data_IF_881594297281
#
_entry.id   IF_881594297281
#
_cell.length_a   1.000
_cell.length_b   1.000
_cell.length_c   1.000
_cell.angle_alpha   90.00
_cell.angle_beta   90.00
_cell.angle_gamma   90.00
#
_symmetry.space_group_name_H-M   'P 1'
#
loop_
_entity.id
_entity.type
_entity.pdbx_description
1 polymer ?
#
# COMPACT_ATOMS: atom_id res chain seq x y z
N UNK A 1 21.71 11.77 -39.42
CA UNK A 1 21.48 12.59 -38.16
C UNK A 1 22.03 13.25 -37.56
N UNK A 2 22.24 14.23 -36.73
CA UNK A 2 23.04 15.21 -36.17
C UNK A 2 23.38 14.50 -34.46
N UNK A 3 24.33 14.46 -33.78
CA UNK A 3 24.42 13.73 -32.40
C UNK A 3 23.45 14.15 -31.46
N UNK A 4 22.78 15.90 -31.85
CA UNK A 4 22.44 16.34 -30.91
C UNK A 4 20.55 16.18 -31.11
N UNK A 5 20.24 15.30 -32.52
CA UNK A 5 19.11 15.11 -32.70
C UNK A 5 18.52 14.14 -31.68
N UNK A 6 20.14 12.92 -31.50
CA UNK A 6 19.48 11.69 -30.99
C UNK A 6 19.74 11.81 -29.35
N UNK A 7 19.93 12.83 -28.85
CA UNK A 7 20.39 13.13 -27.55
C UNK A 7 18.74 14.21 -26.96
N UNK A 8 18.45 14.26 -27.81
CA UNK A 8 17.14 14.84 -27.67
C UNK A 8 16.01 13.91 -27.44
N UNK A 9 16.03 12.92 -28.35
CA UNK A 9 15.13 12.29 -28.64
C UNK A 9 15.15 10.94 -27.48
N UNK A 10 16.73 10.49 -27.19
CA UNK A 10 16.60 9.88 -25.70
C UNK A 10 15.83 10.40 -24.21
N UNK A 11 16.36 12.03 -24.11
CA UNK A 11 16.03 12.30 -23.59
C UNK A 11 14.37 12.30 -22.74
N UNK A 12 13.99 13.26 -24.24
CA UNK A 12 12.25 12.39 -24.24
C UNK A 12 11.56 11.44 -23.98
N UNK A 13 12.48 10.05 -24.30
CA UNK A 13 11.91 9.05 -24.34
C UNK A 13 12.07 8.77 -22.55
N UNK A 14 13.47 8.67 -22.09
CA UNK A 14 13.67 8.78 -20.49
C UNK A 14 12.51 9.58 -20.06
N UNK A 15 11.91 10.84 -20.43
CA UNK A 15 10.79 11.89 -19.45
C UNK A 15 9.61 10.94 -19.70
N UNK A 16 9.51 10.30 -21.11
CA UNK A 16 8.16 9.76 -21.10
C UNK A 16 8.01 8.78 -20.42
N UNK A 17 8.95 7.83 -20.07
CA UNK A 17 8.92 6.45 -19.07
C UNK A 17 8.97 6.63 -17.81
N UNK A 18 9.93 8.08 -17.26
CA UNK A 18 9.61 8.46 -15.83
C UNK A 18 7.89 8.54 -15.79
N UNK A 19 7.20 9.68 -16.66
CA UNK A 19 6.17 9.40 -16.31
C UNK A 19 4.83 8.82 -16.25
N UNK A 20 5.52 7.77 -17.51
CA UNK A 20 4.72 6.78 -17.49
C UNK A 20 4.81 5.66 -16.05
N UNK A 21 5.81 5.59 -15.49
CA UNK A 21 6.12 4.62 -14.33
C UNK A 21 5.44 5.46 -13.22
N UNK A 22 5.06 6.98 -12.76
CA UNK A 22 4.97 7.55 -11.86
C UNK A 22 3.29 7.68 -11.85
N UNK A 23 3.07 7.47 -13.17
CA UNK A 23 1.03 8.03 -13.04
C UNK A 23 0.71 6.01 -13.49
N UNK A 24 1.17 5.57 -13.96
CA UNK A 24 0.95 3.90 -13.57
C UNK A 24 0.05 3.38 -12.28
N UNK A 25 -1.19 2.72 -12.71
CA UNK A 25 -1.55 2.56 -11.48
C UNK A 25 -0.74 1.42 -10.36
N UNK A 26 -0.42 2.09 -9.76
CA UNK A 26 0.21 1.16 -8.74
C UNK A 26 -0.65 -0.08 -8.19
N UNK A 27 -0.61 -0.17 -8.87
CA UNK A 27 -1.35 -1.64 -8.37
C UNK A 27 -0.66 -2.00 -7.08
N UNK A 28 -0.95 -1.53 -6.23
CA UNK A 28 -1.29 -2.08 -4.49
C UNK A 28 -1.28 -3.78 -4.16
N UNK A 29 -2.02 -4.34 -4.87
CA UNK A 29 -2.29 -5.89 -5.35
C UNK A 29 -1.12 -6.45 -5.16
N UNK A 30 0.06 -5.97 -4.91
CA UNK A 30 1.23 -7.12 -5.23
C UNK A 30 1.20 -6.85 -3.47
N UNK A 31 0.99 -5.76 -2.23
CA UNK A 31 0.60 -6.42 -1.01
C UNK A 31 -0.49 -6.95 -1.31
N UNK A 32 -0.86 -8.45 -0.78
CA UNK A 32 -1.77 -9.30 -0.33
C UNK A 32 -3.07 -8.03 0.35
N UNK A 33 -3.95 -7.73 -0.04
CA UNK A 33 -4.85 -6.75 0.49
C UNK A 33 -5.43 -7.68 1.81
N UNK A 34 -4.99 -7.21 3.13
CA UNK A 34 -5.51 -7.89 3.79
C UNK A 34 -6.61 -8.61 4.14
N UNK A 35 -6.88 -9.87 3.97
CA UNK A 35 -8.15 -10.21 4.01
C UNK A 35 -8.92 -10.50 5.27
N UNK A 36 -10.08 -10.26 5.51
CA UNK A 36 -10.91 -10.09 6.18
C UNK A 36 -10.64 -11.87 7.00
N UNK A 37 -10.48 -12.41 8.05
CA UNK A 37 -10.37 -13.81 7.94
C UNK A 37 -11.91 -14.07 8.36
N UNK A 38 -12.83 -13.41 8.74
CA UNK A 38 -14.16 -13.79 8.88
C UNK A 38 -15.30 -12.54 8.55
N UNK A 39 -16.06 -12.76 8.21
CA UNK A 39 -17.52 -12.00 8.47
C UNK A 39 -17.90 -12.03 9.55
N UNK A 40 -18.78 -10.48 9.99
CA UNK A 40 -19.03 -10.21 11.33
C UNK A 40 -19.06 -8.93 11.74
N UNK A 41 -19.67 -8.24 12.83
CA UNK A 41 -19.65 -7.78 13.57
C UNK A 41 -18.54 -7.51 14.50
N UNK A 42 -17.84 -6.43 14.98
CA UNK A 42 -16.53 -5.79 15.49
C UNK A 42 -17.57 -6.08 17.27
N UNK A 43 -17.00 -6.58 17.91
CA UNK A 43 -17.85 -6.89 18.94
C UNK A 43 -16.76 -6.27 20.43
N UNK A 44 -15.54 -6.38 19.90
CA UNK A 44 -14.52 -5.59 20.66
C UNK A 44 -13.48 -5.00 19.89
N UNK A 45 -13.49 -3.75 19.82
CA UNK A 45 -12.66 -2.37 19.29
C UNK A 45 -11.33 -2.74 19.70
N UNK A 46 -10.10 -2.43 18.65
CA UNK A 46 -8.78 -2.07 19.12
C UNK A 46 -9.02 -0.91 20.12
N UNK A 47 -8.01 -1.07 21.08
CA UNK A 47 -7.73 0.35 21.96
C UNK A 47 -6.00 -0.20 22.31
N UNK A 48 -5.15 0.68 22.71
CA UNK A 48 -4.20 0.33 23.80
C UNK A 48 -4.46 1.28 25.13
N UNK A 49 -4.11 0.64 26.36
CA UNK A 49 -3.76 1.04 27.50
C UNK A 49 -3.19 2.20 27.84
N UNK A 50 -2.71 3.12 28.87
CA UNK A 50 -2.17 4.11 29.16
C UNK A 50 -0.53 3.81 28.59
N UNK A 51 -0.48 2.73 28.97
CA UNK A 51 1.43 1.94 28.60
C UNK A 51 0.83 1.02 26.87
N UNK A 52 1.23 1.67 25.92
CA UNK A 52 0.51 0.62 24.92
C UNK A 52 1.66 -0.67 24.62
N UNK A 53 2.30 -0.89 25.79
CA UNK A 53 3.94 -2.58 25.90
C UNK A 53 3.25 -3.17 26.90
N UNK A 54 2.42 -3.03 28.14
CA UNK A 54 2.08 -3.13 29.07
C UNK A 54 1.28 -4.95 28.92
N UNK A 55 2.24 -5.62 29.53
CA UNK A 55 1.34 -7.35 29.15
C UNK A 55 0.24 -7.51 29.67
N UNK A 56 -0.42 -8.43 29.10
CA UNK A 56 -1.93 -8.71 28.85
C UNK A 56 -2.81 -8.45 28.13
N UNK A 57 -2.67 -7.27 27.64
CA UNK A 57 -3.14 -6.43 26.82
C UNK A 57 -4.01 -7.39 25.72
N UNK A 58 -5.38 -7.00 25.29
CA UNK A 58 -6.00 -7.43 24.12
C UNK A 58 -5.40 -6.54 23.08
N UNK A 59 -4.82 -7.40 21.92
CA UNK A 59 -4.00 -6.79 20.93
C UNK A 59 -4.40 -7.16 19.43
N UNK A 60 -6.24 -6.84 19.74
CA UNK A 60 -6.68 -7.13 18.39
C UNK A 60 -7.80 -6.53 18.25
N UNK A 61 -8.99 -6.67 17.55
CA UNK A 61 -10.05 -6.72 17.27
C UNK A 61 -10.71 -8.05 17.58
N UNK A 62 -12.34 -8.09 18.04
CA UNK A 62 -12.81 -9.14 17.93
C UNK A 62 -14.21 -9.42 17.30
N UNK A 63 -14.39 -10.33 16.61
CA UNK A 63 -15.43 -10.53 15.26
C UNK A 63 -16.53 -11.55 15.57
N UNK A 64 -18.03 -11.27 15.60
CA UNK A 64 -18.59 -12.03 15.86
C UNK A 64 -19.11 -12.92 14.45
N UNK A 65 -18.34 -14.03 14.64
CA UNK A 65 -18.56 -14.78 13.48
C UNK A 65 -19.75 -15.00 13.27
N UNK A 66 -20.29 -14.98 11.87
CA UNK A 66 -21.41 -15.39 11.30
C UNK A 66 -21.86 -16.93 11.19
#
# INVERSE_FOLDING_TARGET
MSSRAVTAALSALSLVVAVALLLGPVDASGAELWAWPVEGEVITEYRNGDDPYAPGQHRGIDIAGA
#
